data_IF_388938902886
#
_entry.id   IF_388938902886
#
_cell.length_a   1.000
_cell.length_b   1.000
_cell.length_c   1.000
_cell.angle_alpha   90.00
_cell.angle_beta   90.00
_cell.angle_gamma   90.00
#
_symmetry.space_group_name_H-M   'P 1'
#
loop_
_entity.id
_entity.type
_entity.pdbx_description
1 polymer ?
#
# COMPACT_ATOMS: atom_id res chain seq x y z
N UNK A 1 29.40 24.54 -9.66
CA UNK A 1 29.58 23.11 -9.69
C UNK A 1 28.02 22.29 -9.04
N UNK A 2 26.96 22.07 -9.85
CA UNK A 2 26.06 21.40 -10.19
C UNK A 2 26.02 20.70 -10.49
N UNK A 3 26.08 19.47 -9.69
CA UNK A 3 26.20 17.64 -9.87
C UNK A 3 24.84 17.09 -9.29
N UNK A 4 24.25 16.52 -10.12
CA UNK A 4 22.55 15.98 -10.13
C UNK A 4 22.03 15.12 -8.67
N UNK A 5 21.00 16.37 -8.46
CA UNK A 5 20.46 15.77 -7.18
C UNK A 5 19.44 14.46 -7.78
N UNK A 6 19.47 14.35 -9.39
CA UNK A 6 18.02 13.17 -9.75
C UNK A 6 19.14 11.90 -9.12
N UNK A 7 20.68 11.58 -9.62
CA UNK A 7 21.58 10.70 -9.40
C UNK A 7 21.33 9.57 -8.54
N UNK A 8 21.35 10.58 -7.33
CA UNK A 8 21.10 9.97 -6.06
C UNK A 8 19.79 9.72 -5.23
N UNK A 9 19.13 9.57 -5.95
CA UNK A 9 17.67 9.43 -5.76
C UNK A 9 17.27 7.97 -6.62
N UNK A 10 17.91 8.07 -7.63
CA UNK A 10 17.38 7.18 -8.61
C UNK A 10 17.14 5.57 -8.41
N UNK A 11 18.20 5.32 -7.33
CA UNK A 11 18.04 3.73 -6.56
C UNK A 11 16.75 3.72 -5.64
N UNK A 12 16.54 5.00 -4.74
CA UNK A 12 15.40 5.15 -4.15
C UNK A 12 14.08 4.71 -4.92
N UNK A 13 13.72 5.55 -6.06
CA UNK A 13 12.80 5.47 -7.21
C UNK A 13 12.81 4.11 -7.46
N UNK A 14 13.56 3.43 -7.80
CA UNK A 14 13.69 2.03 -8.52
C UNK A 14 12.93 1.13 -7.26
N UNK A 15 13.63 1.12 -6.46
CA UNK A 15 12.73 0.31 -5.23
C UNK A 15 11.57 0.60 -4.74
N UNK A 16 11.08 1.66 -5.11
CA UNK A 16 9.59 2.27 -4.91
C UNK A 16 8.76 1.23 -6.10
N UNK A 17 9.33 1.71 -7.16
CA UNK A 17 8.74 0.78 -8.12
C UNK A 17 9.00 -0.69 -8.40
N UNK A 18 10.04 -1.11 -7.93
CA UNK A 18 9.86 -2.75 -7.57
C UNK A 18 9.22 -2.80 -6.49
N UNK A 19 8.56 -2.26 -5.41
CA UNK A 19 7.68 -2.49 -4.63
C UNK A 19 6.31 -2.75 -5.33
N UNK A 20 6.25 -1.93 -5.61
CA UNK A 20 4.52 -1.71 -6.75
C UNK A 20 4.61 -2.98 -7.48
N UNK A 21 5.86 -3.38 -8.13
CA UNK A 21 6.02 -4.48 -8.93
C UNK A 21 5.81 -6.18 -8.32
N UNK A 22 5.83 -5.80 -7.33
CA UNK A 22 6.17 -7.08 -6.23
C UNK A 22 5.00 -7.23 -5.43
N UNK A 23 4.35 -6.36 -5.12
CA UNK A 23 3.21 -6.01 -3.81
C UNK A 23 1.95 -5.78 -4.84
N UNK A 24 1.60 -5.51 -5.88
CA UNK A 24 0.93 -5.16 -6.45
C UNK A 24 -0.41 -4.11 -5.61
N UNK A 25 0.16 -3.20 -4.98
CA UNK A 25 -0.91 -2.55 -4.77
C UNK A 25 -2.16 -1.94 -5.70
N UNK A 26 -3.24 -1.60 -5.13
CA UNK A 26 -4.56 -0.68 -5.81
C UNK A 26 -4.32 0.65 -5.63
N UNK A 27 -3.90 1.14 -4.71
CA UNK A 27 -3.88 2.88 -4.89
C UNK A 27 -2.43 3.36 -3.85
N UNK A 28 -2.65 4.28 -4.37
CA UNK A 28 -0.94 4.90 -3.32
C UNK A 28 -1.60 5.03 -2.06
N UNK A 29 -2.85 6.02 -1.61
CA UNK A 29 -2.74 6.09 -0.58
C UNK A 29 -4.74 5.73 0.12
N UNK A 30 -4.93 5.81 1.24
CA UNK A 30 -6.15 5.12 1.50
C UNK A 30 -7.11 6.26 1.25
N UNK A 31 -7.36 7.37 0.81
CA UNK A 31 -8.79 8.36 0.43
C UNK A 31 -8.44 8.26 -1.01
N UNK A 32 -8.16 7.57 -1.65
CA UNK A 32 -7.81 6.80 -3.31
C UNK A 32 -8.78 5.65 -3.27
N UNK A 33 -8.73 4.66 -2.02
CA UNK A 33 -9.96 3.53 -1.97
C UNK A 33 -11.23 3.41 -2.22
N UNK A 34 -11.87 2.78 -2.91
CA UNK A 34 -13.11 3.04 -3.41
C UNK A 34 -13.70 3.15 -1.58
N UNK A 35 -14.84 3.46 -1.44
CA UNK A 35 -15.46 3.10 -0.06
C UNK A 35 -16.85 2.26 -0.34
N UNK A 36 -17.30 2.19 -1.80
CA UNK A 36 -18.30 0.93 -2.19
C UNK A 36 -17.28 -0.18 -2.16
N UNK A 37 -15.70 -0.43 -2.43
CA UNK A 37 -15.16 -1.99 -2.58
C UNK A 37 -14.90 -2.20 -0.48
N UNK A 38 -14.48 -1.12 -0.46
CA UNK A 38 -14.56 -1.34 1.47
C UNK A 38 -15.57 -1.73 2.02
N UNK A 39 -16.64 -1.63 1.75
CA UNK A 39 -17.72 -1.81 2.82
C UNK A 39 -18.00 -3.04 2.71
N UNK A 40 -18.11 -3.76 1.08
CA UNK A 40 -18.48 -4.94 0.49
C UNK A 40 -17.21 -5.66 1.22
N UNK A 41 -16.10 -5.60 1.39
CA UNK A 41 -15.02 -6.36 2.04
C UNK A 41 -15.59 -6.65 3.06
N UNK A 42 -15.61 -5.35 3.96
CA UNK A 42 -15.75 -5.50 5.55
C UNK A 42 -17.33 -6.29 5.80
N UNK A 43 -18.40 -6.44 5.04
CA UNK A 43 -19.45 -7.20 5.07
C UNK A 43 -18.96 -8.82 5.34
N UNK A 44 -18.31 -8.81 3.78
CA UNK A 44 -17.60 -10.32 3.37
C UNK A 44 -17.02 -10.92 4.46
N UNK A 45 -16.41 -10.21 5.22
CA UNK A 45 -14.68 -10.68 6.61
C UNK A 45 -16.48 -10.61 7.61
N UNK A 46 -17.30 -10.00 8.05
CA UNK A 46 -17.90 -10.28 9.04
C UNK A 46 -18.63 -11.25 9.09
N UNK A 47 -19.51 -11.29 7.86
CA UNK A 47 -20.41 -12.71 7.60
C UNK A 47 -19.40 -14.48 7.81
N UNK A 48 -18.22 -14.31 6.94
CA UNK A 48 -17.35 -14.96 6.95
C UNK A 48 -17.03 -15.28 8.48
N UNK A 49 -16.79 -14.56 9.42
CA UNK A 49 -16.43 -14.62 10.93
C UNK A 49 -17.73 -15.41 11.68
N UNK A 50 -19.07 -14.89 11.24
CA UNK A 50 -20.33 -15.34 11.90
C UNK A 50 -20.74 -16.64 11.14
N UNK A 51 -19.98 -17.03 9.53
CA UNK A 51 -20.63 -18.62 9.12
C UNK A 51 -19.76 -19.57 9.95
N UNK A 52 -18.10 -18.81 10.57
CA UNK A 52 -17.31 -19.88 11.01
C UNK A 52 -17.76 -19.78 12.94
N UNK A 53 -19.07 -19.35 13.24
CA UNK A 53 -19.40 -19.75 14.60
C UNK A 53 -19.02 -18.61 15.45
N UNK A 54 -18.75 -17.26 15.00
CA UNK A 54 -18.45 -16.12 15.81
C UNK A 54 -19.70 -15.11 16.34
N UNK A 55 -19.68 -14.77 17.45
CA UNK A 55 -20.84 -14.05 17.87
C UNK A 55 -20.67 -12.34 16.79
N UNK A 56 -21.61 -11.86 16.92
CA UNK A 56 -21.70 -10.60 15.69
C UNK A 56 -20.55 -9.45 16.63
N UNK A 57 -20.38 -9.10 17.63
CA UNK A 57 -19.32 -8.17 18.26
C UNK A 57 -18.11 -8.92 17.96
N UNK A 58 -17.44 -10.10 18.29
CA UNK A 58 -16.40 -10.89 17.51
C UNK A 58 -16.14 -10.55 16.08
N UNK A 59 -17.36 -10.65 15.71
CA UNK A 59 -17.36 -10.74 13.57
C UNK A 59 -17.11 -9.19 13.45
N UNK A 60 -17.56 -7.97 13.77
CA UNK A 60 -17.51 -6.75 13.96
C UNK A 60 -15.42 -6.28 14.10
N UNK A 61 -15.22 -7.01 14.84
CA UNK A 61 -13.92 -6.73 15.11
C UNK A 61 -12.64 -7.32 14.67
N UNK A 62 -13.13 -8.71 14.24
CA UNK A 62 -12.14 -9.33 13.29
C UNK A 62 -12.61 -8.80 11.69
N UNK A 63 -13.59 -8.14 11.32
CA UNK A 63 -13.76 -7.55 10.16
C UNK A 63 -12.81 -6.39 9.99
N UNK A 64 -12.72 -5.26 10.78
CA UNK A 64 -12.42 -4.32 11.04
C UNK A 64 -10.19 -4.49 11.23
N UNK A 65 -10.05 -5.45 11.92
CA UNK A 65 -8.76 -6.18 11.55
C UNK A 65 -8.82 -6.68 10.25
N UNK A 66 -9.51 -7.41 9.76
CA UNK A 66 -8.87 -7.76 8.33
C UNK A 66 -8.85 -5.91 6.97
N UNK A 67 -9.62 -5.28 7.55
CA UNK A 67 -9.33 -3.88 7.02
C UNK A 67 -7.74 -3.54 7.29
N UNK A 68 -7.82 -3.20 8.43
CA UNK A 68 -6.32 -3.04 8.28
C UNK A 68 -5.27 -3.60 7.90
N UNK A 69 -5.31 -4.52 7.59
CA UNK A 69 -5.01 -5.63 6.84
C UNK A 69 -4.86 -5.63 5.31
N UNK A 70 -6.08 -5.04 4.92
CA UNK A 70 -6.62 -4.64 3.44
C UNK A 70 -5.88 -3.66 2.98
N UNK A 71 -5.01 -2.27 4.00
CA UNK A 71 -4.35 -1.38 3.46
C UNK A 71 -3.40 -1.88 3.53
N UNK A 72 -2.90 -2.83 4.64
CA UNK A 72 -1.25 -2.87 4.44
C UNK A 72 -0.63 -3.76 2.83
N UNK A 73 -1.96 -4.59 2.46
CA UNK A 73 -1.99 -5.01 1.43
C UNK A 73 -1.93 -4.41 0.31
N UNK A 74 -3.08 -3.41 0.39
CA UNK A 74 -3.50 -2.92 -1.55
C UNK A 74 -3.27 -1.60 -1.33
N UNK A 75 -2.65 -0.52 -0.52
CA UNK A 75 -2.43 0.60 -0.43
C UNK A 75 -0.97 0.94 -0.50
N UNK A 76 0.01 1.31 -1.03
CA UNK A 76 0.87 1.44 -1.49
C UNK A 76 2.08 2.42 -0.34
N UNK A 77 1.81 2.95 0.06
CA UNK A 77 2.11 4.00 1.31
C UNK A 77 1.96 3.44 3.16
N UNK A 78 1.16 2.32 3.06
CA UNK A 78 0.60 1.53 4.17
C UNK A 78 1.48 -0.13 3.77
N UNK A 79 2.49 -0.40 2.62
CA UNK A 79 2.44 -1.55 2.74
C UNK A 79 4.01 -1.27 3.54
N UNK A 80 4.23 -2.53 4.12
CA UNK A 80 5.82 -2.83 4.65
C UNK A 80 6.63 -3.14 3.74
N UNK A 81 7.56 -2.42 3.53
CA UNK A 81 8.66 -2.35 2.25
C UNK A 81 9.21 -3.72 2.05
N UNK A 82 9.63 -4.12 0.83
CA UNK A 82 10.18 -5.02 0.68
C UNK A 82 11.79 -5.45 0.93
N UNK A 83 12.30 -4.45 0.99
CA UNK A 83 13.67 -4.81 1.15
C UNK A 83 14.50 -4.10 2.86
N UNK A 84 12.93 -3.46 3.11
CA UNK A 84 12.98 -3.88 5.44
C UNK A 84 12.16 -3.63 5.44
N UNK A 85 11.54 -5.18 6.26
CA UNK A 85 10.01 -5.09 6.79
C UNK A 85 10.04 -4.67 7.89
N UNK A 86 11.13 -3.27 8.39
CA UNK A 86 11.03 -2.49 9.96
C UNK A 86 10.72 -1.13 9.16
N UNK A 87 10.43 -0.77 7.92
CA UNK A 87 9.66 0.40 7.52
C UNK A 87 8.27 0.29 7.04
N UNK A 88 7.57 1.35 6.67
CA UNK A 88 6.86 0.91 5.42
C UNK A 88 7.02 1.86 4.37
N UNK A 89 6.52 1.73 3.20
CA UNK A 89 6.71 2.42 2.12
C UNK A 89 6.38 4.44 2.30
N UNK A 90 5.92 4.55 3.34
CA UNK A 90 5.58 5.64 3.22
C UNK A 90 6.67 6.24 4.22
N UNK A 91 8.13 5.76 5.12
CA UNK A 91 8.95 6.17 5.73
C UNK A 91 10.17 6.06 4.28
N UNK A 92 9.92 5.37 3.64
CA UNK A 92 10.97 5.26 2.41
C UNK A 92 10.63 6.48 1.88
N UNK A 93 9.44 7.14 1.11
CA UNK A 93 9.22 8.30 0.51
C UNK A 93 9.79 9.66 1.44
N UNK A 94 9.41 8.99 3.08
CA UNK A 94 9.91 10.43 3.69
C UNK A 94 11.53 10.64 3.71
N UNK A 95 12.11 9.40 4.12
CA UNK A 95 13.15 9.44 3.46
C UNK A 95 14.08 10.05 2.11
N UNK A 96 13.34 9.62 0.97
CA UNK A 96 13.57 10.30 -0.39
C UNK A 96 13.35 12.02 -0.23
N UNK A 97 12.48 12.34 0.40
CA UNK A 97 12.36 14.02 0.65
C UNK A 97 13.74 14.59 1.34
N UNK A 98 13.97 13.98 2.39
CA UNK A 98 15.13 14.30 3.25
C UNK A 98 16.53 14.18 2.82
N UNK A 99 16.36 13.40 1.48
CA UNK A 99 17.50 13.24 0.80
C UNK A 99 17.67 14.47 -0.31
N UNK A 100 16.06 14.73 -1.34
CA UNK A 100 15.78 15.36 -2.23
C UNK A 100 15.94 17.25 -1.37
N UNK A 101 15.94 17.17 -0.17
CA UNK A 101 16.02 18.69 0.38
C UNK A 101 14.68 19.41 -0.02
N UNK A 102 13.66 18.35 -0.42
CA UNK A 102 12.21 18.76 -0.89
C UNK A 102 11.15 17.70 -0.50
N UNK A 103 9.54 18.33 -0.19
CA UNK A 103 8.32 17.15 -0.40
C UNK A 103 8.61 16.30 -1.93
N UNK A 104 8.66 15.50 -1.52
CA UNK A 104 8.68 14.45 -2.47
C UNK A 104 7.13 13.85 -2.18
N UNK A 105 6.80 13.69 -3.35
CA UNK A 105 5.20 12.11 -3.07
C UNK A 105 5.35 11.59 -4.67
N UNK A 106 4.30 10.03 -4.36
CA UNK A 106 4.18 9.18 -5.12
C UNK A 106 2.78 10.22 -5.68
N UNK A 107 2.62 10.22 -6.72
CA UNK A 107 0.97 10.81 -7.51
C UNK A 107 0.24 9.81 -8.02
N UNK A 108 0.87 9.05 -8.44
CA UNK A 108 0.23 7.22 -9.55
C UNK A 108 1.21 6.36 -9.82
N UNK A 109 0.72 5.37 -9.82
CA UNK A 109 1.61 4.35 -10.62
C UNK A 109 0.87 3.73 -11.63
N UNK A 110 1.31 3.07 -12.52
CA UNK A 110 0.92 2.00 -13.88
C UNK A 110 1.92 0.99 -13.24
N UNK A 111 1.29 -0.55 -13.36
CA UNK A 111 1.77 -1.84 -12.98
C UNK A 111 1.08 -2.52 -14.26
N UNK A 112 1.93 -2.66 -15.09
CA UNK A 112 1.42 -4.38 -16.35
C UNK A 112 1.97 -5.73 -16.08
N UNK A 113 1.52 -6.44 -15.92
CA UNK A 113 1.51 -7.98 -15.73
C UNK A 113 1.50 -8.41 -17.46
N UNK A 114 2.44 -9.82 -17.81
CA UNK A 114 2.02 -10.36 -19.14
C UNK A 114 1.53 -11.42 -18.46
N UNK A 115 -0.23 -11.32 -18.73
CA UNK A 115 -1.05 -12.31 -18.44
C UNK A 115 -2.29 -11.73 -17.90
N UNK A 116 -2.60 -10.66 -17.21
CA UNK A 116 -3.25 -10.63 -16.97
C UNK A 116 -4.70 -9.64 -18.43
N UNK A 117 -5.18 -10.62 -18.84
CA UNK A 117 -6.44 -10.62 -19.76
C UNK A 117 -6.69 -9.03 -19.91
N UNK A 118 -6.39 -8.22 -20.84
CA UNK A 118 -6.77 -6.77 -20.99
C UNK A 118 -7.99 -6.85 -21.42
#
# INVERSE_FOLDING_TARGET
SGTNGSDDLKPHMRDVAMQIAAMQPLVVERSQVDTSMLEKEIEIYKQQAIQEGKKEDIAERIAQGRLGKFYEENVLLEQVFVKDSGKKVSDVVAEISKVAGSDVKVVSFLRYNLGDKI
#
